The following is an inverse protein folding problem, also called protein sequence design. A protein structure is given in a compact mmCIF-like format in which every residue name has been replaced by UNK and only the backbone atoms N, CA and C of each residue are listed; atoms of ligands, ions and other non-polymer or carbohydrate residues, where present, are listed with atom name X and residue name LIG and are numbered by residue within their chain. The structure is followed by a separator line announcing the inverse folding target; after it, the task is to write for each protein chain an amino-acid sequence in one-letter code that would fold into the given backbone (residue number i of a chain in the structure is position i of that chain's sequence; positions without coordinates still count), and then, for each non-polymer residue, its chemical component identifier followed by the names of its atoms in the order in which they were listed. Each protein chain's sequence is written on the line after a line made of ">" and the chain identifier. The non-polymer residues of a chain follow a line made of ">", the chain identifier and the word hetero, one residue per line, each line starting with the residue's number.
data_IF_333127563205
#
_entry.id   IF_333127563205
#
_cell.length_a   1.000
_cell.length_b   1.000
_cell.length_c   1.000
_cell.angle_alpha   90.00
_cell.angle_beta   90.00
_cell.angle_gamma   90.00
#
_symmetry.space_group_name_H-M   'P 1'
#
loop_
_entity.id
_entity.type
_entity.pdbx_description
1 polymer ?
#
# COMPACT_ATOMS: atom_id res chain seq x y z
N UNK A 1 25.69 -4.22 26.28
CA UNK A 1 26.02 -3.67 25.08
C UNK A 1 24.11 -3.19 24.83
N UNK A 2 23.99 -1.60 25.00
CA UNK A 2 23.19 -1.09 25.15
C UNK A 2 22.14 -0.49 23.75
N UNK A 3 21.55 -1.60 23.30
CA UNK A 3 21.33 -1.45 21.81
C UNK A 3 20.48 0.07 21.50
N UNK A 4 21.26 1.25 21.31
CA UNK A 4 21.44 2.36 20.97
C UNK A 4 21.01 2.91 19.47
N UNK A 5 20.93 2.01 18.06
CA UNK A 5 21.25 1.95 16.56
C UNK A 5 19.42 1.47 16.44
N UNK A 6 18.90 1.40 16.67
CA UNK A 6 17.42 1.56 16.58
C UNK A 6 16.54 2.74 17.07
N UNK A 7 16.63 3.64 17.03
CA UNK A 7 15.97 5.03 17.33
C UNK A 7 15.32 5.77 16.51
N UNK A 8 13.65 5.03 16.27
CA UNK A 8 12.90 5.27 15.15
C UNK A 8 12.36 6.67 15.68
N UNK A 9 12.93 7.75 15.75
CA UNK A 9 12.43 9.38 16.30
C UNK A 9 11.11 9.53 15.36
N UNK A 10 10.81 10.04 16.21
CA UNK A 10 9.00 10.89 15.67
C UNK A 10 9.28 11.61 14.44
N UNK A 11 8.57 11.70 13.39
CA UNK A 11 8.62 13.12 12.64
C UNK A 11 8.63 13.80 12.67
N UNK A 12 10.18 14.63 12.72
CA UNK A 12 10.61 16.19 13.01
C UNK A 12 9.45 16.82 12.86
N UNK A 13 9.11 16.61 11.27
CA UNK A 13 8.39 18.21 10.73
C UNK A 13 6.73 17.83 11.46
N UNK A 14 6.07 16.66 12.07
CA UNK A 14 5.13 16.72 13.00
C UNK A 14 5.59 17.54 14.18
N UNK A 15 6.15 16.97 15.16
CA UNK A 15 6.50 17.56 16.41
C UNK A 15 6.93 19.29 16.04
N UNK A 16 7.58 19.62 14.97
CA UNK A 16 7.59 21.02 14.64
C UNK A 16 6.39 21.82 14.56
N UNK A 17 5.38 21.36 14.07
CA UNK A 17 4.33 22.05 13.93
C UNK A 17 3.39 21.83 15.15
N UNK A 18 3.23 21.14 15.53
CA UNK A 18 2.90 21.21 17.37
C UNK A 18 3.31 21.89 17.90
N UNK A 19 4.88 22.24 17.94
CA UNK A 19 5.50 23.33 18.93
C UNK A 19 4.75 24.76 18.47
N UNK A 20 5.07 24.84 17.11
CA UNK A 20 4.10 26.28 16.28
C UNK A 20 2.64 26.26 16.98
N UNK A 21 2.07 25.45 16.67
CA UNK A 21 0.67 25.73 17.20
C UNK A 21 0.46 25.65 18.77
N UNK A 22 1.08 25.49 19.79
CA UNK A 22 1.10 25.13 21.10
C UNK A 22 1.81 27.05 21.47
N UNK A 23 2.91 27.46 20.69
CA UNK A 23 3.44 28.59 20.91
C UNK A 23 3.86 29.20 19.58
N UNK A 24 2.91 29.96 19.05
CA UNK A 24 2.96 30.58 17.77
C UNK A 24 3.76 31.26 17.88
N UNK A 25 4.21 32.52 18.89
CA UNK A 25 4.91 33.71 18.88
C UNK A 25 6.58 33.54 19.43
N UNK A 26 6.41 32.32 19.57
CA UNK A 26 7.78 32.04 20.41
C UNK A 26 9.14 31.45 19.70
N UNK A 27 10.24 32.17 19.64
CA UNK A 27 11.59 31.62 19.49
C UNK A 27 12.08 30.48 19.87
N UNK A 28 11.96 29.25 19.18
CA UNK A 28 12.92 28.34 20.19
C UNK A 28 14.13 27.91 19.30
N UNK A 29 14.63 27.69 20.50
CA UNK A 29 16.57 27.47 19.91
C UNK A 29 16.52 25.75 19.23
N UNK A 30 17.18 25.29 18.37
CA UNK A 30 17.29 23.71 17.88
C UNK A 30 17.54 23.22 18.63
N UNK A 31 19.25 23.01 19.82
CA UNK A 31 18.97 22.25 20.85
C UNK A 31 17.85 21.79 21.82
N UNK A 32 16.80 22.68 22.10
CA UNK A 32 15.55 22.68 22.33
C UNK A 32 15.17 21.86 21.76
N UNK A 33 14.30 22.33 20.28
CA UNK A 33 14.09 21.09 19.82
C UNK A 33 14.23 19.49 19.55
N UNK A 34 15.32 19.65 19.76
CA UNK A 34 16.24 18.27 19.23
C UNK A 34 15.54 17.81 20.77
N UNK A 35 15.87 18.08 22.05
CA UNK A 35 15.57 18.05 23.69
C UNK A 35 13.96 17.12 23.44
N UNK A 36 13.40 18.30 23.35
CA UNK A 36 11.87 17.84 22.94
C UNK A 36 11.30 16.86 21.95
N UNK A 37 12.18 16.33 21.16
CA UNK A 37 11.85 15.49 20.24
C UNK A 37 12.24 13.82 20.93
N UNK A 38 13.72 13.78 21.46
CA UNK A 38 14.15 12.96 22.40
C UNK A 38 12.94 12.66 24.08
N UNK A 39 12.42 14.08 23.90
CA UNK A 39 11.86 13.57 25.56
C UNK A 39 10.32 12.87 24.96
N UNK A 40 9.89 13.41 23.43
CA UNK A 40 8.89 12.48 23.06
C UNK A 40 8.95 11.38 22.92
N UNK A 41 10.26 10.41 22.29
CA UNK A 41 10.28 9.40 22.35
C UNK A 41 10.54 8.61 23.73
N UNK A 42 11.06 9.34 24.53
CA UNK A 42 10.93 8.64 26.09
C UNK A 42 9.63 8.55 26.77
N UNK A 43 8.90 9.48 26.20
CA UNK A 43 7.37 9.36 26.71
C UNK A 43 6.85 8.09 26.72
N UNK A 44 7.29 7.76 24.64
CA UNK A 44 6.34 6.52 24.44
C UNK A 44 7.02 5.67 24.81
N UNK A 45 8.46 5.24 24.97
CA UNK A 45 9.03 4.17 26.14
C UNK A 45 8.61 4.08 27.58
N UNK A 46 8.30 5.19 28.17
CA UNK A 46 8.15 5.30 29.47
C UNK A 46 6.38 4.46 29.46
N UNK A 47 5.23 5.12 28.91
CA UNK A 47 3.98 4.83 29.02
C UNK A 47 3.87 3.33 28.42
N UNK A 48 5.16 3.01 27.65
CA UNK A 48 5.11 1.37 26.97
C UNK A 48 5.62 0.45 28.29
N UNK A 49 6.60 0.63 28.92
CA UNK A 49 6.80 0.16 30.33
C UNK A 49 5.71 0.06 31.24
N UNK A 50 5.16 0.73 31.37
CA UNK A 50 4.19 0.80 32.27
C UNK A 50 3.17 -0.16 32.25
N UNK A 51 2.94 0.54 30.85
CA UNK A 51 1.25 -1.10 29.85
C UNK A 51 1.95 -2.18 29.96
N UNK A 52 3.62 -2.45 29.94
CA UNK A 52 3.92 -3.76 29.87
C UNK A 52 3.70 -4.54 30.75
N UNK A 53 4.11 -3.79 32.25
CA UNK A 53 3.69 -4.05 33.48
C UNK A 53 2.81 -4.03 34.32
N UNK A 54 1.75 -3.58 34.08
CA UNK A 54 0.44 -4.32 33.98
C UNK A 54 -0.14 -4.97 33.03
N UNK A 55 0.26 -5.09 31.99
CA UNK A 55 0.26 -6.75 31.01
C UNK A 55 0.53 -7.44 31.95
N UNK A 56 1.73 -7.82 31.99
CA UNK A 56 2.01 -8.69 32.75
C UNK A 56 1.82 -9.20 34.06
N UNK A 57 1.19 -8.62 34.39
CA UNK A 57 0.41 -8.43 36.19
C UNK A 57 -0.99 -9.44 35.85
N UNK A 58 -1.56 -8.26 34.78
CA UNK A 58 -2.66 -9.35 34.42
C UNK A 58 -2.92 -10.25 33.87
N UNK A 59 -1.44 -11.46 33.21
CA UNK A 59 -0.90 -12.39 33.02
C UNK A 59 -1.34 -12.58 31.07
N UNK A 60 -1.31 -11.10 30.39
CA UNK A 60 -1.41 -11.59 29.59
C UNK A 60 -0.51 -10.75 28.46
N UNK A 61 -0.19 -11.74 27.73
CA UNK A 61 1.15 -11.44 26.78
C UNK A 61 0.59 -10.21 25.64
N UNK A 62 -0.45 -9.77 25.53
CA UNK A 62 -0.94 -8.65 24.38
C UNK A 62 -1.08 -7.72 25.42
N UNK A 63 -0.50 -6.40 24.90
CA UNK A 63 -1.11 -4.93 25.83
C UNK A 63 -2.24 -4.88 24.79
N UNK A 64 -3.29 -4.47 25.79
CA UNK A 64 -4.56 -3.95 25.51
C UNK A 64 -4.86 -2.47 25.86
N UNK A 65 -5.80 -1.74 25.15
CA UNK A 65 -5.85 -0.26 25.27
C UNK A 65 -6.31 -0.11 26.98
N UNK A 66 -6.63 -1.00 27.93
CA UNK A 66 -6.90 -0.79 28.98
C UNK A 66 -5.87 -0.84 30.13
N UNK A 67 -4.46 -1.52 29.53
CA UNK A 67 -3.28 -1.22 29.89
C UNK A 67 -2.64 0.16 29.99
N UNK A 68 -3.14 0.57 28.76
CA UNK A 68 -2.73 1.80 28.31
C UNK A 68 -3.23 3.41 29.40
N UNK A 69 -4.83 2.82 29.84
CA UNK A 69 -5.75 4.00 30.59
C UNK A 69 -5.15 4.10 31.50
N UNK A 70 -4.74 2.39 32.20
CA UNK A 70 -4.18 2.48 33.75
C UNK A 70 -2.66 3.03 33.53
N UNK A 71 -2.21 3.01 32.81
CA UNK A 71 -0.38 3.28 33.03
C UNK A 71 -0.32 5.18 33.15
N UNK A 72 -1.39 5.70 31.87
CA UNK A 72 -1.74 7.12 31.93
C UNK A 72 -1.93 7.24 33.74
N UNK A 73 -3.12 6.60 33.88
CA UNK A 73 -3.42 7.01 35.15
C UNK A 73 -2.07 6.78 36.72
N UNK A 74 -1.41 5.37 36.30
CA UNK A 74 -0.38 5.17 36.97
C UNK A 74 0.99 6.20 37.20
N UNK A 75 0.88 6.68 36.11
CA UNK A 75 2.14 7.55 35.77
C UNK A 75 1.70 8.98 36.41
N UNK A 76 1.04 9.00 36.66
CA UNK A 76 -0.08 10.78 37.12
C UNK A 76 0.03 11.58 35.99
N UNK A 77 -0.58 11.12 34.78
CA UNK A 77 -0.85 12.11 33.79
C UNK A 77 -2.19 12.78 33.94
N UNK A 78 -2.61 13.82 33.66
CA UNK A 78 -3.69 14.58 33.70
C UNK A 78 -4.51 13.92 32.80
N UNK A 79 -5.88 13.63 33.68
CA UNK A 79 -7.39 13.01 32.78
C UNK A 79 -7.60 13.21 31.36
N UNK A 80 -7.15 14.33 31.16
CA UNK A 80 -7.42 14.83 29.87
C UNK A 80 -6.62 14.03 29.01
N UNK A 81 -5.43 13.18 29.40
CA UNK A 81 -4.95 12.06 28.62
C UNK A 81 -5.55 10.81 28.40
N UNK A 82 -6.13 10.51 29.56
CA UNK A 82 -6.89 9.40 29.78
C UNK A 82 -8.35 9.24 28.88
N UNK A 83 -8.90 10.68 28.70
CA UNK A 83 -9.95 11.24 27.72
C UNK A 83 -9.90 10.84 26.62
N UNK A 84 -8.64 11.35 25.91
CA UNK A 84 -8.28 11.69 24.61
C UNK A 84 -7.31 10.29 24.39
N UNK A 85 -7.30 9.38 24.89
CA UNK A 85 -6.82 7.86 24.94
C UNK A 85 -7.93 7.62 24.45
N UNK A 86 -9.10 7.70 25.07
CA UNK A 86 -10.78 6.88 25.36
C UNK A 86 -11.81 7.84 23.87
N UNK A 87 -11.08 8.43 23.56
CA UNK A 87 -11.64 9.01 22.42
C UNK A 87 -11.22 8.56 20.74
N UNK A 88 -10.24 8.50 20.81
CA UNK A 88 -9.14 8.00 19.44
C UNK A 88 -9.37 6.23 19.55
N UNK A 89 -9.45 5.78 20.73
CA UNK A 89 -9.99 4.14 20.53
C UNK A 89 -11.54 4.12 20.30
N UNK A 90 -12.50 4.87 20.63
CA UNK A 90 -13.38 5.27 19.88
C UNK A 90 -13.66 4.79 18.40
N UNK A 91 -13.04 5.92 17.99
CA UNK A 91 -12.80 6.01 15.88
C UNK A 91 -12.46 4.94 15.62
N UNK A 92 -11.01 4.13 16.58
CA UNK A 92 -10.30 3.06 15.96
C UNK A 92 -11.29 1.64 15.68
N UNK A 93 -12.13 1.88 16.84
CA UNK A 93 -13.06 0.93 17.20
C UNK A 93 -14.31 0.88 15.48
N UNK A 94 -14.60 1.82 15.25
CA UNK A 94 -15.62 2.63 14.38
C UNK A 94 -14.79 2.24 12.88
N UNK A 95 -13.45 2.63 13.21
CA UNK A 95 -12.32 2.39 11.64
C UNK A 95 -12.40 0.82 11.38
N UNK A 96 -12.29 0.18 12.50
CA UNK A 96 -11.46 -1.26 12.06
C UNK A 96 -13.56 -1.98 11.98
N UNK A 97 -14.37 -1.74 12.18
CA UNK A 97 -15.85 -2.35 11.88
C UNK A 97 -15.62 -2.02 10.50
N UNK A 98 -15.52 -0.95 10.09
CA UNK A 98 -15.94 -0.32 9.14
C UNK A 98 -14.89 -0.97 7.85
N UNK A 99 -13.90 -1.18 8.11
CA UNK A 99 -13.07 -2.01 7.07
C UNK A 99 -13.03 -3.32 7.00
N UNK A 100 -13.95 -4.28 8.56
CA UNK A 100 -14.64 -5.37 8.30
C UNK A 100 -15.59 -5.82 7.33
N UNK A 101 -16.65 -4.27 7.43
CA UNK A 101 -17.73 -4.57 6.60
C UNK A 101 -17.43 -4.19 4.98
N UNK A 102 -16.41 -3.85 4.96
CA UNK A 102 -15.79 -3.48 3.62
C UNK A 102 -15.49 -4.64 3.16
N UNK A 103 -14.50 -5.36 3.95
CA UNK A 103 -13.69 -6.64 3.43
C UNK A 103 -14.81 -7.96 3.41
N UNK A 104 -15.79 -8.22 4.50
CA UNK A 104 -16.78 -9.21 3.96
C UNK A 104 -17.71 -8.46 2.98
N UNK A 105 -17.81 -7.34 2.60
CA UNK A 105 -19.02 -7.16 1.63
C UNK A 105 -18.54 -7.54 0.30
N UNK A 106 -17.26 -7.47 -0.30
CA UNK A 106 -16.97 -7.62 -1.38
C UNK A 106 -16.56 -8.99 -1.68
N UNK A 107 -16.25 -9.81 -1.12
CA UNK A 107 -16.07 -11.28 -0.99
C UNK A 107 -17.77 -12.20 -1.00
N UNK A 108 -17.97 -11.85 -0.12
CA UNK A 108 -19.37 -12.73 0.65
C UNK A 108 -20.98 -12.31 -0.18
N UNK A 109 -20.89 -10.87 -0.47
CA UNK A 109 -21.90 -10.49 -1.05
C UNK A 109 -21.76 -10.34 -2.77
N UNK A 110 -20.97 -11.01 -3.17
CA UNK A 110 -21.08 -10.95 -4.82
C UNK A 110 -22.82 -11.38 -5.51
N UNK A 111 -23.47 -11.97 -4.58
CA UNK A 111 -24.72 -12.12 -4.83
C UNK A 111 -24.91 -13.22 -6.55
N UNK A 112 -23.85 -13.43 -6.72
CA UNK A 112 -23.65 -14.82 -7.92
C UNK A 112 -23.25 -15.69 -6.60
N UNK A 113 -23.62 -17.02 -7.13
CA UNK A 113 -22.93 -18.29 -6.40
C UNK A 113 -21.87 -18.52 -6.74
N UNK A 114 -20.91 -19.52 -6.33
CA UNK A 114 -19.59 -19.52 -6.12
C UNK A 114 -19.43 -20.34 -7.85
N UNK A 115 -19.98 -21.09 -8.45
CA UNK A 115 -20.35 -22.05 -9.15
C UNK A 115 -20.28 -21.09 -10.52
N UNK A 116 -21.37 -20.57 -10.40
CA UNK A 116 -21.64 -19.29 -11.56
C UNK A 116 -20.33 -18.18 -11.91
N UNK A 117 -19.92 -17.38 -10.81
CA UNK A 117 -18.74 -16.94 -10.76
C UNK A 117 -17.79 -17.46 -11.82
N UNK A 118 -17.85 -19.24 -11.45
CA UNK A 118 -16.76 -19.67 -11.45
C UNK A 118 -16.55 -20.28 -13.42
N UNK A 119 -18.00 -20.09 -13.88
CA UNK A 119 -17.96 -20.60 -14.92
C UNK A 119 -18.27 -19.60 -15.56
N UNK A 120 -18.00 -17.89 -15.42
CA UNK A 120 -17.99 -17.39 -16.12
C UNK A 120 -16.71 -16.23 -16.17
N UNK A 121 -15.56 -16.96 -15.18
CA UNK A 121 -14.31 -16.67 -15.16
C UNK A 121 -13.87 -17.80 -16.25
N UNK A 122 -14.22 -19.05 -16.14
CA UNK A 122 -13.96 -20.18 -17.23
C UNK A 122 -14.05 -19.45 -18.97
N UNK A 123 -15.18 -18.65 -19.31
CA UNK A 123 -15.32 -18.34 -20.21
C UNK A 123 -14.76 -17.08 -20.95
N UNK A 124 -14.40 -16.07 -19.48
CA UNK A 124 -13.27 -14.88 -20.03
C UNK A 124 -12.02 -15.35 -20.37
N UNK A 125 -11.70 -16.47 -19.72
CA UNK A 125 -10.22 -17.03 -19.84
C UNK A 125 -10.11 -17.60 -21.71
N UNK A 126 -11.12 -18.01 -21.83
CA UNK A 126 -10.85 -18.50 -23.06
C UNK A 126 -11.39 -17.90 -24.38
N UNK A 127 -12.53 -17.19 -23.68
CA UNK A 127 -12.60 -15.60 -25.08
C UNK A 127 -11.07 -15.05 -25.22
N UNK A 128 -10.63 -15.32 -23.81
CA UNK A 128 -8.94 -14.36 -24.30
C UNK A 128 -8.19 -15.11 -25.03
N UNK A 129 -8.14 -16.77 -24.64
CA UNK A 129 -7.26 -16.96 -25.56
C UNK A 129 -7.66 -17.30 -27.03
N UNK A 130 -9.07 -17.27 -27.31
CA UNK A 130 -9.27 -16.92 -28.68
C UNK A 130 -8.91 -15.84 -29.18
N UNK A 131 -9.08 -14.43 -28.86
CA UNK A 131 -8.98 -13.36 -29.05
C UNK A 131 -6.73 -13.27 -29.43
N UNK A 132 -6.63 -13.93 -28.58
CA UNK A 132 -5.26 -14.22 -28.85
C UNK A 132 -4.66 -14.42 -29.83
N UNK A 133 -5.28 -16.12 -30.30
CA UNK A 133 -5.07 -16.67 -31.16
C UNK A 133 -5.50 -16.40 -32.61
N UNK A 134 -6.20 -15.88 -32.90
CA UNK A 134 -7.26 -14.72 -33.97
C UNK A 134 -5.98 -13.44 -34.03
N UNK A 135 -5.48 -12.52 -33.16
CA UNK A 135 -4.18 -11.84 -33.50
C UNK A 135 -3.40 -12.34 -33.86
N UNK A 136 -2.68 -13.39 -33.33
CA UNK A 136 -1.72 -14.10 -34.11
C UNK A 136 -1.69 -14.45 -35.38
N UNK A 137 -2.72 -15.56 -35.82
CA UNK A 137 -3.40 -15.65 -36.99
C UNK A 137 -3.51 -14.25 -38.11
N UNK A 138 -4.33 -13.65 -37.24
CA UNK A 138 -4.31 -11.74 -38.42
C UNK A 138 -2.71 -11.18 -38.80
N UNK A 139 -1.55 -12.01 -37.49
CA UNK A 139 -0.40 -11.34 -38.29
C UNK A 139 0.24 -12.09 -39.06
N UNK A 140 0.08 -13.17 -38.42
CA UNK A 140 0.85 -14.60 -39.50
C UNK A 140 -0.05 -14.60 -40.87
N UNK A 141 -1.31 -13.84 -41.08
CA UNK A 141 -1.59 -13.60 -42.46
C UNK A 141 -1.20 -12.71 -43.21
N UNK A 142 -1.35 -11.85 -42.13
CA UNK A 142 -0.21 -9.68 -42.29
C UNK A 142 1.31 -10.52 -43.13
N UNK A 143 1.78 -11.55 -42.38
CA UNK A 143 3.34 -11.41 -42.78
C UNK A 143 3.81 -12.23 -44.14
N UNK A 144 2.57 -13.61 -44.42
CA UNK A 144 2.36 -14.18 -45.31
C UNK A 144 2.30 -13.51 -46.93
N UNK A 145 1.04 -12.52 -46.81
CA UNK A 145 1.12 -11.35 -48.30
C UNK A 145 1.74 -10.73 -48.07
N UNK A 146 2.64 -10.04 -46.88
CA UNK A 146 3.84 -9.31 -47.51
C UNK A 146 4.95 -10.07 -47.78
N UNK A 147 5.34 -11.43 -47.49
CA UNK A 147 6.30 -12.34 -48.32
C UNK A 147 6.07 -12.36 -49.81
N UNK A 148 4.86 -12.51 -49.60
CA UNK A 148 4.53 -13.12 -51.50
C UNK A 148 4.42 -11.71 -52.42
N UNK A 149 4.15 -10.89 -51.52
CA UNK A 149 3.97 -9.28 -52.61
C UNK A 149 5.44 -9.09 -52.76
N UNK A 150 6.18 -9.19 -51.71
CA UNK A 150 8.02 -9.44 -51.97
C UNK A 150 8.64 -10.48 -52.93
N UNK A 151 7.85 -11.63 -53.03
CA UNK A 151 8.14 -12.75 -54.33
C UNK A 151 7.67 -11.95 -55.52
N UNK A 152 6.46 -11.18 -55.79
CA UNK A 152 5.83 -10.98 -56.89
C UNK A 152 6.56 -9.71 -57.71
N UNK A 153 6.94 -8.91 -56.25
CA UNK A 153 7.99 -7.60 -56.67
C UNK A 153 9.17 -8.15 -57.25
N UNK A 154 9.84 -9.02 -56.81
CA UNK A 154 11.10 -9.59 -56.91
C UNK A 154 11.14 -10.79 -58.43
N UNK A 155 10.12 -10.81 -58.83
CA UNK A 155 9.97 -11.92 -59.92
C UNK A 155 9.53 -10.97 -61.22
N UNK A 156 9.16 -9.39 -60.84
CA UNK A 156 8.61 -8.53 -62.01
C UNK A 156 9.73 -7.64 -61.96
N UNK A 157 10.90 -7.48 -60.84
CA UNK A 157 12.13 -6.79 -61.28
C UNK A 157 13.21 -7.71 -61.94
N UNK A 158 13.06 -8.87 -61.99
CA UNK A 158 14.10 -9.77 -62.61
C UNK A 158 13.62 -10.05 -64.04
N UNK A 159 12.62 -9.16 -64.51
CA UNK A 159 11.85 -9.50 -65.99
C UNK A 159 11.86 -8.25 -66.81
N UNK A 160 12.83 -6.92 -65.69
CA UNK A 160 12.98 -5.93 -66.71
C UNK A 160 14.86 -5.65 -66.78
N UNK A 161 15.56 -6.66 -66.74
CA UNK A 161 17.03 -6.67 -67.23
C UNK A 161 17.31 -7.77 -68.38
N UNK A 162 15.89 -8.01 -68.93
CA UNK A 162 16.00 -8.92 -70.07
C UNK A 162 15.89 -8.22 -71.57
N UNK A 163 15.61 -6.79 -71.35
CA UNK A 163 15.50 -6.33 -72.88
C UNK A 163 16.35 -4.82 -73.02
N UNK A 164 17.62 -5.12 -73.04
CA UNK A 164 18.77 -4.60 -73.89
C UNK A 164 19.70 -5.63 -74.11
N UNK A 165 19.28 -5.90 -75.50
CA UNK A 165 20.09 -5.91 -76.31
C UNK A 165 19.78 -6.46 -78.06
N UNK A 166 20.09 -5.71 -79.26
CA UNK A 166 20.00 -5.96 -80.22
C UNK A 166 18.77 -5.86 -81.19
N UNK A 167 18.82 -4.55 -81.89
CA UNK A 167 18.66 -4.53 -83.58
C UNK A 167 19.30 -3.40 -83.82
N UNK A 168 20.34 -3.85 -84.76
CA UNK A 168 21.07 -2.60 -85.81
C UNK A 168 21.20 -1.71 -86.43
#
# INVERSE_FOLDING_TARGET
>A
MTDEDGEVGLPQKGLNMIIKDVIPEMRIANESRELLNACCVEFVKHVSREAQRISAHDQRKTIYHEHVQKALANLGFPYDYVEAADSVLSECKIAAENKLKRKNSRLDKCGIPEDQLYLMQQQLIEKARQEQLAAEAAEMNRIHMAIDEQRAVNLLGQSVDEEDYDAA
#
